data_IF_416071982724
#
_entry.id   IF_416071982724
#
_cell.length_a   1.000
_cell.length_b   1.000
_cell.length_c   1.000
_cell.angle_alpha   90.00
_cell.angle_beta   90.00
_cell.angle_gamma   90.00
#
_symmetry.space_group_name_H-M   'P 1'
#
loop_
_entity.id
_entity.type
_entity.pdbx_description
1 polymer ?
#
# COMPACT_ATOMS: atom_id res chain seq x y z
N UNK A 1 -28.35 -27.27 1.65
CA UNK A 1 -27.00 -27.34 0.79
C UNK A 1 -26.13 -27.98 2.35
N UNK A 2 -25.39 -28.47 2.15
CA UNK A 2 -24.02 -28.69 3.11
C UNK A 2 -23.17 -26.87 3.47
N UNK A 3 -23.06 -26.96 4.97
CA UNK A 3 -22.88 -25.88 5.54
C UNK A 3 -21.78 -25.05 4.63
N UNK A 4 -20.26 -26.22 4.17
CA UNK A 4 -19.45 -26.08 3.70
C UNK A 4 -19.36 -25.29 1.92
N UNK A 5 -20.79 -26.06 1.67
CA UNK A 5 -20.98 -25.35 0.39
C UNK A 5 -21.24 -23.66 0.43
N UNK A 6 -22.59 -23.75 1.22
CA UNK A 6 -23.33 -22.51 1.44
C UNK A 6 -21.72 -21.57 2.09
N UNK A 7 -21.01 -21.57 2.62
CA UNK A 7 -19.36 -21.02 2.82
C UNK A 7 -18.90 -20.41 1.71
N UNK A 8 -18.24 -21.59 0.94
CA UNK A 8 -18.18 -21.32 -0.54
C UNK A 8 -18.98 -20.27 -1.58
N UNK A 9 -19.96 -20.33 -1.12
CA UNK A 9 -21.37 -19.52 -1.96
C UNK A 9 -21.31 -17.83 -1.04
N UNK A 10 -21.19 -17.99 -0.03
CA UNK A 10 -21.42 -16.82 0.60
C UNK A 10 -20.02 -16.06 0.56
N UNK A 11 -19.06 -16.49 0.83
CA UNK A 11 -17.81 -15.70 0.98
C UNK A 11 -17.16 -14.74 -0.80
N UNK A 12 -18.26 -14.94 -1.96
CA UNK A 12 -18.16 -14.06 -2.82
C UNK A 12 -19.37 -12.83 -2.70
N UNK A 13 -20.14 -12.83 -1.63
CA UNK A 13 -21.19 -11.97 -1.35
C UNK A 13 -20.41 -10.45 -0.63
N UNK A 14 -21.01 -9.11 -0.65
CA UNK A 14 -20.29 -8.44 0.31
C UNK A 14 -20.72 -8.35 1.62
N UNK A 15 -20.31 -7.96 2.47
CA UNK A 15 -20.73 -7.45 3.67
C UNK A 15 -22.31 -7.41 4.23
N UNK A 16 -22.80 -6.31 3.69
CA UNK A 16 -23.95 -5.75 3.14
C UNK A 16 -25.02 -7.32 3.38
N UNK A 17 -25.01 -8.11 2.18
CA UNK A 17 -25.50 -9.27 2.20
C UNK A 17 -25.83 -10.13 2.84
N UNK A 18 -24.32 -10.74 3.30
CA UNK A 18 -24.39 -11.51 4.53
C UNK A 18 -24.73 -10.71 5.46
N UNK A 19 -25.70 -9.82 6.25
CA UNK A 19 -25.79 -8.97 7.18
C UNK A 19 -27.55 -9.33 6.62
N UNK A 20 -27.96 -9.01 5.45
CA UNK A 20 -29.34 -9.35 5.45
C UNK A 20 -29.58 -11.01 5.40
N UNK A 21 -28.33 -11.63 4.93
CA UNK A 21 -28.76 -13.53 4.59
C UNK A 21 -29.06 -13.78 6.68
N UNK A 22 -28.32 -13.06 7.07
CA UNK A 22 -28.22 -13.40 8.76
C UNK A 22 -29.67 -13.16 9.10
N UNK A 23 -30.24 -12.55 8.45
CA UNK A 23 -31.65 -11.87 9.13
C UNK A 23 -32.77 -13.30 8.40
N UNK A 24 -32.67 -14.22 7.54
CA UNK A 24 -33.20 -15.09 7.16
C UNK A 24 -33.81 -15.97 7.19
N UNK A 25 -32.71 -16.65 8.86
CA UNK A 25 -32.96 -17.89 9.51
C UNK A 25 -31.73 -18.21 10.71
N UNK A 26 -32.06 -18.64 11.46
CA UNK A 26 -31.41 -19.06 12.72
C UNK A 26 -30.01 -19.50 12.57
N UNK A 27 -30.62 -20.77 11.59
CA UNK A 27 -29.13 -21.58 10.78
C UNK A 27 -28.41 -20.40 9.77
N UNK A 28 -28.86 -20.08 9.46
CA UNK A 28 -27.86 -18.90 8.58
C UNK A 28 -26.94 -17.81 9.24
N UNK A 29 -28.12 -17.50 10.48
CA UNK A 29 -27.24 -16.54 11.07
C UNK A 29 -25.95 -17.29 12.00
N UNK A 30 -26.34 -18.53 12.80
CA UNK A 30 -25.27 -19.11 13.43
C UNK A 30 -23.97 -19.43 12.44
N UNK A 31 -24.34 -19.66 11.17
CA UNK A 31 -22.82 -19.91 9.98
C UNK A 31 -22.07 -18.75 9.88
N UNK A 32 -23.56 -17.41 9.29
CA UNK A 32 -22.66 -16.25 9.02
C UNK A 32 -21.89 -15.81 10.19
N UNK A 33 -22.25 -16.06 11.53
CA UNK A 33 -21.71 -15.23 12.67
C UNK A 33 -20.51 -16.09 13.63
N UNK A 34 -20.31 -17.34 13.13
CA UNK A 34 -19.43 -18.58 13.80
C UNK A 34 -18.26 -18.78 12.60
N UNK A 35 -18.58 -18.36 11.03
CA UNK A 35 -17.80 -18.71 10.03
C UNK A 35 -16.17 -17.92 10.02
N UNK A 36 -14.93 -17.73 10.89
CA UNK A 36 -13.61 -17.16 10.62
C UNK A 36 -13.96 -16.99 9.12
N UNK A 37 -13.42 -18.04 8.10
CA UNK A 37 -13.32 -17.72 7.05
C UNK A 37 -14.06 -17.14 5.84
N UNK A 38 -15.01 -17.15 6.70
CA UNK A 38 -16.47 -15.99 5.67
C UNK A 38 -15.76 -14.68 5.85
N UNK A 39 -15.87 -14.04 7.14
CA UNK A 39 -15.25 -12.99 7.55
C UNK A 39 -13.33 -12.18 7.57
N UNK A 40 -12.87 -13.32 6.89
CA UNK A 40 -11.54 -13.47 6.59
C UNK A 40 -11.56 -12.71 5.01
N UNK A 41 -12.59 -13.20 4.33
CA UNK A 41 -12.64 -13.20 2.86
C UNK A 41 -13.65 -12.10 2.19
N UNK A 42 -14.55 -12.21 3.62
CA UNK A 42 -15.82 -10.64 2.72
C UNK A 42 -15.08 -9.32 2.54
N UNK A 43 -16.05 -8.88 1.58
CA UNK A 43 -15.73 -7.10 0.71
C UNK A 43 -16.41 -6.58 1.67
N UNK A 44 -15.57 -5.48 1.45
CA UNK A 44 -16.57 -4.54 1.80
C UNK A 44 -16.48 -3.22 1.24
N UNK A 45 -17.39 -3.13 -0.33
CA UNK A 45 -16.77 -2.21 -1.23
C UNK A 45 -18.14 -1.14 -1.54
N UNK A 46 -17.19 0.30 -0.82
CA UNK A 46 -17.86 1.46 -0.76
C UNK A 46 -18.54 1.69 0.65
N UNK A 47 -18.16 0.73 1.72
CA UNK A 47 -18.37 1.03 2.96
C UNK A 47 -17.16 1.40 3.85
N UNK A 48 -17.70 2.48 3.87
CA UNK A 48 -16.47 3.33 5.41
C UNK A 48 -16.66 3.20 6.11
N UNK A 49 -15.94 2.86 7.23
CA UNK A 49 -16.13 2.92 9.10
C UNK A 49 -17.13 4.06 9.36
N UNK A 50 -17.59 3.76 10.36
CA UNK A 50 -18.52 4.61 10.95
C UNK A 50 -19.38 3.56 12.14
N UNK A 51 -19.91 5.04 13.33
CA UNK A 51 -21.04 4.31 14.47
C UNK A 51 -21.58 3.17 14.36
N UNK A 52 -22.31 3.57 12.94
CA UNK A 52 -23.30 2.13 12.56
C UNK A 52 -22.98 0.89 12.29
N UNK A 53 -22.00 0.71 11.29
CA UNK A 53 -21.07 -0.55 10.87
C UNK A 53 -19.71 -0.77 11.57
N UNK A 54 -18.99 -0.02 12.21
CA UNK A 54 -18.01 -0.75 13.00
C UNK A 54 -18.12 -1.81 13.52
N UNK A 55 -18.99 -2.06 14.35
CA UNK A 55 -19.03 -3.51 14.76
C UNK A 55 -18.66 -4.71 13.72
N UNK A 56 -19.11 -4.55 12.78
CA UNK A 56 -18.72 -5.43 11.47
C UNK A 56 -17.44 -5.50 11.43
N UNK A 57 -17.40 -4.61 10.25
CA UNK A 57 -15.85 -3.96 10.18
C UNK A 57 -14.84 -4.70 11.07
N UNK A 58 -15.24 -4.52 12.90
CA UNK A 58 -13.95 -4.76 13.99
C UNK A 58 -14.22 -6.39 13.93
N UNK A 59 -15.39 -6.79 13.64
CA UNK A 59 -15.38 -8.40 13.73
C UNK A 59 -14.27 -9.03 12.54
N UNK A 60 -14.61 -8.30 10.95
CA UNK A 60 -13.85 -8.74 9.77
C UNK A 60 -12.12 -8.72 10.44
N UNK A 61 -11.66 -7.48 10.90
CA UNK A 61 -10.44 -7.10 11.60
C UNK A 61 -10.09 -8.25 12.18
N UNK A 62 -10.74 -8.52 13.08
CA UNK A 62 -10.05 -9.55 14.07
C UNK A 62 -9.98 -10.91 13.73
N UNK A 63 -10.45 -11.38 12.70
CA UNK A 63 -9.98 -12.60 12.14
C UNK A 63 -9.12 -12.14 10.68
N UNK A 64 -8.34 -11.35 10.49
CA UNK A 64 -7.65 -10.97 9.87
C UNK A 64 -7.88 -10.42 8.22
N UNK A 65 -9.07 -10.33 7.89
CA UNK A 65 -9.62 -9.38 7.16
C UNK A 65 -8.47 -7.81 6.64
N UNK A 66 -7.97 -8.13 5.75
CA UNK A 66 -7.31 -7.00 5.36
C UNK A 66 -7.68 -5.83 4.83
N UNK A 67 -8.70 -5.66 4.24
CA UNK A 67 -9.56 -4.64 4.03
C UNK A 67 -10.31 -3.91 5.09
N UNK A 68 -11.12 -4.67 6.46
CA UNK A 68 -11.20 -4.26 7.21
C UNK A 68 -9.99 -3.63 8.47
N UNK A 69 -9.03 -4.00 8.29
CA UNK A 69 -7.84 -3.99 8.71
C UNK A 69 -7.24 -2.30 8.09
N UNK A 70 -7.25 -2.13 6.59
CA UNK A 70 -6.67 -0.93 6.07
C UNK A 70 -7.90 0.27 6.34
N UNK A 71 -9.12 -0.26 6.18
CA UNK A 71 -10.04 0.68 6.04
C UNK A 71 -10.43 1.29 7.66
N UNK A 72 -10.25 0.28 8.78
CA UNK A 72 -10.05 0.83 10.57
C UNK A 72 -9.19 1.75 10.52
N UNK A 73 -7.65 1.24 10.30
CA UNK A 73 -6.72 1.61 10.79
C UNK A 73 -6.78 3.33 9.99
N UNK A 74 -6.84 3.74 8.68
CA UNK A 74 -6.67 5.03 8.47
C UNK A 74 -7.95 5.64 8.95
N UNK A 75 -9.15 5.14 9.20
CA UNK A 75 -10.71 5.79 9.93
C UNK A 75 -9.77 6.30 10.92
N UNK A 76 -8.84 5.44 11.78
CA UNK A 76 -8.38 6.36 13.20
C UNK A 76 -7.17 7.30 12.75
N UNK A 77 -6.74 6.91 12.11
CA UNK A 77 -5.20 7.74 11.60
C UNK A 77 -6.17 8.93 11.83
N UNK A 78 -7.07 9.44 10.56
CA UNK A 78 -7.26 10.63 10.06
C UNK A 78 -8.29 10.82 10.89
N UNK A 79 -8.81 9.96 12.14
CA UNK A 79 -10.11 10.47 12.80
C UNK A 79 -11.17 10.90 11.69
N UNK A 80 -11.64 10.08 11.25
CA UNK A 80 -13.22 10.20 9.80
C UNK A 80 -13.91 8.72 11.03
N UNK A 81 -15.16 9.07 10.50
CA UNK A 81 -16.03 7.63 11.21
C UNK A 81 -16.12 7.54 12.52
N UNK A 82 -15.58 8.47 13.25
CA UNK A 82 -15.31 8.26 14.82
C UNK A 82 -15.47 9.40 15.48
N UNK A 83 -16.30 9.95 16.30
CA UNK A 83 -15.90 11.13 17.14
C UNK A 83 -14.86 11.79 18.32
N UNK A 84 -14.08 10.62 18.32
CA UNK A 84 -12.84 10.08 19.38
C UNK A 84 -11.75 11.56 18.78
N UNK A 85 -11.42 12.27 19.87
CA UNK A 85 -10.80 13.58 19.55
C UNK A 85 -9.41 13.09 19.95
N UNK A 86 -9.52 12.03 20.93
CA UNK A 86 -7.66 11.48 21.28
C UNK A 86 -7.07 11.13 19.96
N UNK A 87 -5.87 11.80 20.32
CA UNK A 87 -5.06 11.12 18.64
C UNK A 87 -4.03 10.00 19.33
N UNK A 88 -3.91 10.14 20.70
CA UNK A 88 -3.36 9.05 20.96
C UNK A 88 -3.76 7.87 21.14
N UNK A 89 -5.20 7.61 21.51
CA UNK A 89 -5.85 6.73 21.39
C UNK A 89 -6.18 6.21 19.75
N UNK A 90 -6.45 7.27 19.21
CA UNK A 90 -6.76 7.06 17.71
C UNK A 90 -5.13 6.55 16.79
N UNK A 91 -4.07 6.83 17.78
CA UNK A 91 -2.61 6.32 16.93
C UNK A 91 -2.53 4.70 17.49
N UNK A 92 -3.21 4.70 18.38
CA UNK A 92 -2.81 3.27 19.50
C UNK A 92 -3.48 2.08 18.36
N UNK A 93 -4.95 2.74 18.10
CA UNK A 93 -5.52 1.26 17.22
C UNK A 93 -5.44 1.24 16.15
N UNK A 94 -5.04 2.44 15.62
CA UNK A 94 -4.62 2.45 14.23
C UNK A 94 -3.14 2.16 14.17
N UNK A 95 -1.81 1.66 14.70
CA UNK A 95 -0.98 1.34 15.00
C UNK A 95 -0.68 -0.62 15.37
N UNK A 96 -2.18 -0.76 16.06
CA UNK A 96 -2.51 -2.21 16.20
C UNK A 96 -3.29 -2.66 14.91
N UNK A 97 -4.00 -2.41 14.19
CA UNK A 97 -4.61 -2.66 12.65
C UNK A 97 -3.77 -2.40 11.77
N UNK A 98 -2.71 -1.39 11.44
CA UNK A 98 -1.54 -1.72 11.08
C UNK A 98 -0.49 -2.67 10.81
N UNK A 99 -0.13 -2.92 12.47
CA UNK A 99 1.33 -3.99 12.12
C UNK A 99 0.12 -5.56 12.53
N UNK A 100 -1.52 -5.68 12.08
CA UNK A 100 -1.90 -6.86 12.20
C UNK A 100 -2.13 -6.70 10.48
N UNK A 101 -2.11 -5.75 9.72
CA UNK A 101 -2.33 -5.66 8.38
C UNK A 101 -1.48 -6.20 7.52
N UNK A 102 0.15 -5.56 7.92
CA UNK A 102 1.57 -5.42 7.53
C UNK A 102 1.85 -7.42 7.74
N UNK A 103 1.49 -8.09 8.85
CA UNK A 103 1.59 -9.78 8.66
C UNK A 103 0.85 -10.37 7.46
N UNK A 104 0.08 -10.02 7.04
CA UNK A 104 -0.86 -10.45 6.05
C UNK A 104 -0.89 -10.00 4.35
N UNK A 105 0.70 -8.87 4.47
CA UNK A 105 0.73 -8.89 2.86
C UNK A 105 1.94 -9.00 2.54
N UNK A 106 2.66 -8.85 1.68
CA UNK A 106 4.11 -9.51 1.01
C UNK A 106 4.97 -8.13 0.78
N UNK A 107 4.47 -7.36 0.33
CA UNK A 107 4.59 -5.81 0.08
C UNK A 107 4.83 -4.60 1.48
N UNK A 108 5.44 -4.01 2.26
CA UNK A 108 5.24 -2.88 2.80
C UNK A 108 4.60 -2.00 2.50
N UNK A 109 3.65 -1.48 3.33
CA UNK A 109 2.88 0.08 2.86
C UNK A 109 2.32 0.72 3.59
N UNK A 110 2.38 0.24 4.98
CA UNK A 110 1.88 1.10 6.30
C UNK A 110 2.93 2.54 6.31
N UNK A 111 4.08 2.22 5.89
CA UNK A 111 4.98 3.31 6.27
C UNK A 111 4.90 4.84 5.31
N UNK A 112 3.88 4.72 3.96
CA UNK A 112 3.46 5.68 3.70
C UNK A 112 2.13 6.52 3.91
N UNK A 113 1.67 5.61 4.64
CA UNK A 113 0.69 6.77 5.76
C UNK A 113 1.09 7.70 7.00
N UNK A 114 2.17 7.66 7.44
CA UNK A 114 2.85 7.31 8.45
C UNK A 114 4.23 8.36 8.50
N UNK A 115 3.99 9.10 6.73
CA UNK A 115 5.26 9.83 6.64
C UNK A 115 5.30 10.89 7.37
N UNK A 116 6.78 11.27 7.75
CA UNK A 116 6.59 12.88 8.11
C UNK A 116 6.53 13.91 7.19
N UNK A 117 6.41 15.19 8.02
CA UNK A 117 7.14 15.77 9.17
C UNK A 117 5.36 15.51 9.94
N UNK A 118 6.25 15.75 11.55
CA UNK A 118 5.09 15.45 12.46
C UNK A 118 5.07 16.70 13.14
N UNK A 119 4.16 16.60 14.13
CA UNK A 119 3.98 17.88 14.76
C UNK A 119 5.23 18.05 15.67
N UNK A 120 5.90 18.88 16.51
CA UNK A 120 7.56 18.75 16.96
C UNK A 120 6.91 18.44 18.42
N UNK A 121 5.52 18.58 19.16
CA UNK A 121 4.85 17.83 20.16
C UNK A 121 4.85 16.25 20.34
N UNK A 122 4.49 16.16 19.40
CA UNK A 122 4.93 14.61 19.56
C UNK A 122 3.75 13.84 19.41
N UNK A 123 2.46 14.53 19.69
CA UNK A 123 1.31 14.85 19.92
C UNK A 123 0.26 14.26 18.58
N UNK A 124 0.83 13.95 17.69
CA UNK A 124 0.17 13.68 16.46
C UNK A 124 0.10 12.09 16.30
N UNK A 125 -1.28 12.13 15.78
CA UNK A 125 -1.59 10.67 15.48
C UNK A 125 -0.87 9.59 15.19
N UNK A 126 -0.07 10.26 14.08
CA UNK A 126 1.01 9.84 12.70
C UNK A 126 1.99 9.47 13.71
N UNK A 127 2.60 10.27 14.54
CA UNK A 127 4.02 9.90 15.54
C UNK A 127 3.12 9.22 16.56
N UNK A 128 2.05 9.02 17.26
CA UNK A 128 1.23 7.96 18.20
C UNK A 128 1.96 6.58 17.61
N UNK A 129 1.27 6.27 16.02
CA UNK A 129 1.14 5.24 15.54
C UNK A 129 2.23 5.03 15.34
N UNK A 130 3.58 5.48 14.63
CA UNK A 130 4.82 5.28 15.22
C UNK A 130 5.50 4.72 15.96
N UNK A 131 5.34 5.47 17.24
CA UNK A 131 5.46 4.96 18.72
C UNK A 131 5.23 3.95 19.11
N UNK A 132 3.74 3.19 18.85
CA UNK A 132 3.20 2.26 19.13
C UNK A 132 3.74 1.14 18.29
N UNK A 133 4.70 1.13 17.05
CA UNK A 133 4.79 0.19 16.09
C UNK A 133 6.15 -0.49 16.12
N UNK A 134 6.82 1.22 16.81
CA UNK A 134 8.65 0.66 17.18
C UNK A 134 8.22 -0.01 18.75
N UNK A 135 7.33 -0.17 19.42
CA UNK A 135 7.10 -0.23 20.94
C UNK A 135 6.81 -1.79 20.81
N UNK A 136 5.83 -2.12 19.85
CA UNK A 136 5.30 -3.61 19.05
C UNK A 136 6.39 -4.44 18.71
N UNK A 137 7.25 -4.09 17.86
CA UNK A 137 8.33 -4.53 16.70
C UNK A 137 9.77 -4.68 18.38
N UNK A 138 9.69 -4.01 19.49
CA UNK A 138 10.99 -3.82 20.57
C UNK A 138 10.38 -5.21 21.49
N UNK A 139 9.24 -5.44 21.51
CA UNK A 139 8.93 -6.15 22.71
C UNK A 139 8.15 -7.39 22.07
N UNK A 140 8.46 -7.77 20.94
CA UNK A 140 8.25 -8.99 20.41
C UNK A 140 9.37 -9.99 20.44
N UNK A 141 9.12 -10.76 21.19
CA UNK A 141 9.60 -12.17 21.29
C UNK A 141 10.29 -12.57 20.03
N UNK A 142 12.10 -13.68 20.26
CA UNK A 142 12.05 -13.97 19.00
C UNK A 142 11.93 -14.79 18.52
N UNK A 143 11.05 -15.72 18.64
CA UNK A 143 10.21 -16.83 18.58
C UNK A 143 8.99 -16.43 17.97
N UNK A 144 8.28 -15.23 17.61
CA UNK A 144 7.20 -14.41 17.44
C UNK A 144 8.12 -14.58 15.84
N UNK A 145 7.52 -14.97 14.77
CA UNK A 145 7.73 -14.24 13.69
C UNK A 145 8.33 -12.63 13.21
N UNK A 146 9.07 -12.12 13.34
CA UNK A 146 9.59 -10.90 13.40
C UNK A 146 9.19 -10.26 12.06
N UNK A 147 8.17 -9.47 12.11
CA UNK A 147 7.45 -9.12 11.01
C UNK A 147 8.57 -8.21 10.10
N UNK A 148 8.95 -9.04 9.37
CA UNK A 148 10.18 -8.32 8.15
C UNK A 148 9.75 -7.40 7.77
N UNK A 149 8.54 -6.98 7.00
CA UNK A 149 7.53 -6.05 6.81
C UNK A 149 7.49 -4.62 7.78
N UNK A 150 7.27 -4.77 9.09
CA UNK A 150 6.83 -3.77 10.07
C UNK A 150 8.53 -3.55 10.41
N UNK A 151 9.29 -3.82 10.18
CA UNK A 151 10.89 -3.85 10.76
C UNK A 151 11.41 -2.96 9.32
N UNK A 152 11.13 -3.36 8.10
CA UNK A 152 10.79 -2.30 7.14
C UNK A 152 10.08 -1.04 7.56
N UNK A 153 9.02 -1.23 7.44
CA UNK A 153 8.14 0.29 7.61
C UNK A 153 8.51 0.68 8.18
N UNK A 154 9.18 1.11 9.81
CA UNK A 154 9.91 1.60 10.45
C UNK A 154 11.36 2.25 9.99
N UNK A 155 12.21 1.43 9.37
CA UNK A 155 13.21 1.53 8.97
C UNK A 155 12.72 2.82 7.84
N UNK A 156 11.97 2.40 7.04
CA UNK A 156 11.66 3.03 5.94
C UNK A 156 10.80 4.91 6.05
N UNK A 157 10.13 4.79 7.84
CA UNK A 157 9.77 6.09 8.07
C UNK A 157 10.56 6.59 8.54
N UNK A 158 11.56 5.81 9.10
CA UNK A 158 12.97 6.98 9.47
C UNK A 158 13.88 7.26 8.45
N UNK A 159 13.91 7.09 7.40
CA UNK A 159 14.77 7.17 6.24
C UNK A 159 13.99 8.36 5.86
N UNK A 160 13.00 8.90 5.99
CA UNK A 160 12.46 10.13 5.83
C UNK A 160 12.67 11.54 6.42
N UNK A 161 13.10 11.36 7.63
CA UNK A 161 13.56 12.45 8.06
C UNK A 161 14.94 12.96 7.77
N UNK A 162 15.19 14.21 7.84
CA UNK A 162 16.57 14.69 7.56
C UNK A 162 17.99 15.13 9.19
N UNK A 163 17.01 14.18 9.55
CA UNK A 163 18.17 13.96 11.23
C UNK A 163 19.23 12.84 11.09
N UNK A 164 20.67 13.44 11.49
CA UNK A 164 21.78 12.02 11.58
C UNK A 164 21.28 11.39 12.71
N UNK A 165 20.56 11.64 13.86
CA UNK A 165 20.44 10.44 14.75
C UNK A 165 19.18 9.49 14.32
N UNK A 166 17.95 9.90 13.27
CA UNK A 166 17.63 9.12 12.91
C UNK A 166 18.11 8.07 12.19
N UNK A 167 19.04 8.34 11.22
CA UNK A 167 19.84 8.05 9.93
C UNK A 167 20.44 6.62 10.86
N UNK A 168 21.04 6.56 12.27
CA UNK A 168 21.88 5.19 12.56
C UNK A 168 20.77 4.52 12.90
N UNK A 169 19.55 5.08 13.70
CA UNK A 169 18.77 3.99 14.21
C UNK A 169 17.50 3.62 12.95
N UNK A 170 17.81 4.00 11.97
CA UNK A 170 17.23 3.98 10.52
C UNK A 170 17.82 2.39 10.16
N UNK A 171 19.20 2.69 9.97
CA UNK A 171 20.04 1.27 9.33
C UNK A 171 20.06 0.22 10.44
N UNK A 172 19.73 0.50 11.38
CA UNK A 172 19.47 -0.89 12.37
C UNK A 172 18.04 -1.32 12.41
N UNK A 173 17.26 -0.84 12.20
CA UNK A 173 15.94 -0.89 12.00
C UNK A 173 15.90 -2.22 10.36
N UNK A 174 16.61 -1.37 9.20
CA UNK A 174 16.69 -2.00 8.42
C UNK A 174 17.60 -3.43 8.21
N UNK A 175 18.96 -3.14 9.07
CA UNK A 175 19.72 -4.16 9.13
C UNK A 175 19.17 -5.29 9.29
N UNK A 176 17.90 -5.20 10.49
CA UNK A 176 17.85 -6.33 11.24
C UNK A 176 16.66 -6.97 10.23
N UNK A 177 15.63 -5.89 9.50
CA UNK A 177 14.81 -6.42 8.49
C UNK A 177 15.77 -7.08 7.41
N UNK A 178 16.40 -7.15 6.94
CA UNK A 178 17.39 -7.70 5.90
C UNK A 178 17.86 -9.04 6.14
N UNK A 179 18.05 -9.07 7.44
CA UNK A 179 18.65 -10.43 8.20
C UNK A 179 17.75 -11.10 8.34
N UNK A 180 16.65 -10.71 8.47
CA UNK A 180 15.45 -11.51 8.79
C UNK A 180 14.89 -11.94 7.10
N UNK A 181 15.61 -12.03 5.83
CA UNK A 181 15.07 -11.42 4.89
C UNK A 181 14.32 -11.04 4.06
N UNK A 182 14.01 -9.59 4.80
CA UNK A 182 13.38 -8.45 3.87
C UNK A 182 14.33 -8.21 2.47
N UNK A 183 13.41 -8.41 1.21
CA UNK A 183 14.38 -7.74 0.49
C UNK A 183 14.18 -6.64 0.17
N UNK A 184 12.99 -5.64 0.32
CA UNK A 184 13.37 -4.38 0.82
C UNK A 184 13.99 -3.88 1.76
N UNK A 185 14.18 -4.16 2.75
CA UNK A 185 15.17 -3.29 3.40
C UNK A 185 16.83 -3.91 2.97
N UNK A 186 16.98 -5.28 1.90
CA UNK A 186 18.39 -5.37 1.61
C UNK A 186 18.71 -4.09 0.53
N UNK A 187 17.46 -3.50 -0.13
CA UNK A 187 17.10 -2.74 -1.15
C UNK A 187 17.41 -1.65 -0.64
N UNK A 188 16.92 -1.03 0.44
CA UNK A 188 17.03 0.55 0.69
C UNK A 188 18.52 0.38 1.12
N UNK A 189 18.97 -0.52 1.90
CA UNK A 189 20.27 -0.35 2.46
C UNK A 189 21.69 0.06 1.38
N UNK A 190 21.34 -1.17 0.17
CA UNK A 190 22.06 -1.11 -1.03
C UNK A 190 21.60 0.48 -1.73
N UNK A 191 20.20 0.71 -1.86
CA UNK A 191 21.08 2.32 -2.38
C UNK A 191 21.29 3.35 -1.64
N UNK A 192 21.29 3.57 0.08
CA UNK A 192 21.88 3.95 1.01
C UNK A 192 23.54 4.34 0.66
N UNK A 193 23.91 2.77 0.78
CA UNK A 193 25.56 2.49 0.31
C UNK A 193 25.79 2.69 -1.23
N UNK A 194 25.13 2.80 -2.33
CA UNK A 194 25.25 3.22 -3.27
C UNK A 194 25.59 4.20 -3.95
N UNK A 195 24.99 5.54 -3.11
CA UNK A 195 24.90 6.64 -3.23
C UNK A 195 26.58 7.81 -2.59
N UNK A 196 27.06 6.63 -1.53
CA UNK A 196 28.21 7.32 -1.05
C UNK A 196 29.42 7.07 -1.60
N UNK A 197 29.32 5.35 -2.25
CA UNK A 197 30.77 5.01 -2.82
C UNK A 197 30.46 4.98 -4.64
N UNK A 198 29.64 5.96 -4.81
CA UNK A 198 29.76 6.03 -6.38
C UNK A 198 31.24 6.24 -7.70
N UNK A 199 32.39 6.61 -6.84
CA UNK A 199 33.43 6.95 -7.47
C UNK A 199 34.34 5.88 -7.78
N UNK A 200 34.20 4.99 -6.74
CA UNK A 200 35.35 3.45 -6.89
C UNK A 200 34.77 2.37 -7.59
N UNK A 201 35.53 1.75 -8.98
CA UNK A 201 35.02 1.32 -9.81
C UNK A 201 34.74 -0.33 -9.19
N UNK A 202 35.68 -0.55 -8.28
CA UNK A 202 35.88 -2.00 -8.11
C UNK A 202 34.54 -1.87 -6.64
N UNK A 203 33.74 -0.95 -6.15
CA UNK A 203 32.53 -0.52 -5.08
C UNK A 203 31.52 -0.71 -5.60
N UNK A 204 32.05 0.05 -7.57
CA UNK A 204 30.54 -0.56 -7.85
C UNK A 204 29.99 -1.33 -8.91
N UNK A 205 31.45 -1.99 -8.88
CA UNK A 205 31.45 -3.99 -9.49
C UNK A 205 30.58 -4.52 -8.41
N UNK A 206 31.19 -4.57 -6.97
CA UNK A 206 30.86 -5.17 -6.13
C UNK A 206 29.41 -4.34 -5.67
N UNK A 207 28.78 -3.26 -5.74
CA UNK A 207 27.15 -2.45 -5.74
C UNK A 207 26.26 -3.88 -6.95
N UNK A 208 27.13 -3.71 -7.82
CA UNK A 208 26.19 -4.52 -9.22
C UNK A 208 25.96 -6.00 -8.70
N UNK A 209 26.46 -6.61 -7.94
CA UNK A 209 26.84 -8.07 -7.27
C UNK A 209 25.49 -7.99 -6.32
N UNK A 210 25.64 -7.06 -5.68
CA UNK A 210 24.60 -7.55 -3.88
C UNK A 210 23.13 -6.79 -4.77
N UNK A 211 23.34 -5.91 -5.83
CA UNK A 211 22.05 -5.61 -6.67
C UNK A 211 21.09 -6.99 -7.41
N UNK A 212 21.93 -7.76 -7.84
CA UNK A 212 21.84 -8.63 -8.80
C UNK A 212 21.14 -9.90 -7.63
N UNK A 213 22.15 -10.07 -6.27
CA UNK A 213 21.12 -11.03 -5.23
C UNK A 213 20.22 -10.19 -4.98
N UNK A 214 20.04 -9.54 -4.50
CA UNK A 214 18.66 -9.12 -4.39
C UNK A 214 17.51 -8.98 -5.16
N UNK A 215 17.41 -8.42 -6.47
CA UNK A 215 16.97 -8.89 -7.36
C UNK A 215 16.10 -10.32 -7.75
N UNK A 216 17.69 -11.43 -7.11
CA UNK A 216 17.39 -12.63 -7.67
C UNK A 216 16.29 -13.00 -6.16
N UNK A 217 16.49 -12.53 -5.09
CA UNK A 217 15.21 -12.29 -4.21
C UNK A 217 13.68 -12.08 -4.69
N UNK A 218 13.52 -11.74 -5.55
CA UNK A 218 12.09 -11.09 -5.71
C UNK A 218 11.76 -9.69 -5.23
N UNK A 219 12.81 -8.73 -5.16
CA UNK A 219 12.68 -7.51 -5.06
C UNK A 219 12.52 -7.04 -6.69
N UNK A 220 11.38 -6.15 -6.60
CA UNK A 220 10.71 -5.92 -8.12
C UNK A 220 11.80 -4.16 -8.51
N UNK A 221 11.60 -3.54 -7.30
CA UNK A 221 12.52 -2.30 -7.64
C UNK A 221 14.19 -2.85 -7.65
N UNK A 222 14.65 -3.66 -7.31
CA UNK A 222 15.86 -4.41 -7.59
C UNK A 222 16.24 -4.73 -8.68
N UNK A 223 14.85 -5.37 -9.51
CA UNK A 223 14.95 -6.05 -10.37
C UNK A 223 15.04 -4.98 -11.63
N UNK A 224 14.43 -4.16 -11.57
CA UNK A 224 13.92 -3.01 -12.26
C UNK A 224 14.88 -1.62 -12.38
N UNK A 225 15.71 -1.91 -11.48
CA UNK A 225 16.57 -1.31 -11.19
C UNK A 225 18.20 -1.79 -11.93
N UNK A 226 18.23 -2.96 -11.23
CA UNK A 226 19.32 -3.78 -12.85
C UNK A 226 19.18 -4.10 -14.64
N UNK A 227 17.74 -4.34 -14.31
CA UNK A 227 17.49 -4.11 -15.80
C UNK A 227 17.63 -3.09 -16.52
N UNK A 228 17.67 -1.74 -15.60
CA UNK A 228 18.17 -0.71 -16.00
C UNK A 228 19.87 -0.62 -16.48
N UNK A 229 20.18 -1.07 -15.24
CA UNK A 229 21.60 -1.07 -15.59
C UNK A 229 22.24 -1.87 -16.53
N UNK A 230 21.93 -3.11 -16.59
CA UNK A 230 22.20 -3.78 -18.01
C UNK A 230 21.95 -3.14 -19.29
N UNK A 231 20.50 -2.26 -19.40
CA UNK A 231 20.78 -2.07 -20.87
C UNK A 231 21.39 -1.08 -20.60
N UNK A 232 22.06 -0.14 -19.79
CA UNK A 232 22.84 0.91 -20.23
C UNK A 232 24.51 0.41 -20.28
N UNK A 233 24.55 -0.70 -20.34
CA UNK A 233 26.01 -1.46 -20.46
C UNK A 233 26.49 -1.68 -19.48
N UNK A 234 26.14 -1.58 -17.86
CA UNK A 234 26.67 -1.66 -16.52
C UNK A 234 26.53 -3.25 -16.17
N UNK A 235 27.15 -4.08 -16.98
CA UNK A 235 27.24 -5.60 -16.46
C UNK A 235 27.41 -6.14 -15.06
N UNK A 236 28.23 -5.51 -14.76
CA UNK A 236 28.69 -5.94 -13.04
C UNK A 236 29.45 -7.28 -12.91
N UNK A 237 30.02 -7.60 -14.03
CA UNK A 237 30.91 -8.83 -14.29
C UNK A 237 30.02 -9.91 -14.53
N UNK A 238 28.49 -9.44 -15.40
CA UNK A 238 27.50 -10.44 -15.78
C UNK A 238 28.29 -10.51 -17.14
N UNK A 239 27.97 -11.72 -17.90
CA UNK A 239 27.74 -11.66 -19.33
C UNK A 239 26.44 -10.93 -20.09
N UNK A 240 26.99 -10.81 -21.66
CA UNK A 240 25.93 -10.41 -21.90
C UNK A 240 24.79 -11.00 -22.44
N UNK A 241 24.85 -12.28 -22.31
CA UNK A 241 23.93 -13.32 -22.34
C UNK A 241 22.85 -13.71 -21.59
N UNK A 242 23.24 -13.58 -20.05
CA UNK A 242 23.06 -13.47 -18.58
C UNK A 242 21.94 -12.29 -18.76
N UNK A 243 22.70 -11.05 -19.04
CA UNK A 243 21.76 -9.70 -19.15
C UNK A 243 20.55 -9.90 -19.59
N UNK A 244 20.37 -10.74 -21.19
CA UNK A 244 19.90 -10.59 -22.01
C UNK A 244 18.83 -11.57 -21.48
N UNK A 245 19.17 -12.55 -20.66
CA UNK A 245 18.01 -13.49 -20.20
C UNK A 245 17.03 -13.01 -19.39
N UNK A 246 18.44 -12.29 -18.38
CA UNK A 246 17.56 -11.48 -17.06
C UNK A 246 16.32 -10.44 -17.37
N UNK A 247 17.06 -9.67 -18.86
CA UNK A 247 15.80 -8.36 -19.63
C UNK A 247 14.83 -9.00 -19.69
N UNK A 248 14.79 -10.46 -21.04
CA UNK A 248 13.57 -11.02 -21.39
C UNK A 248 12.79 -11.12 -20.14
N UNK A 249 13.31 -12.21 -19.69
CA UNK A 249 12.39 -12.73 -18.10
C UNK A 249 11.74 -11.43 -17.75
N UNK A 250 12.41 -10.58 -17.10
CA UNK A 250 12.02 -9.30 -16.42
C UNK A 250 11.07 -8.85 -17.54
N UNK A 251 10.87 -8.47 -18.75
CA UNK A 251 9.75 -7.53 -20.05
C UNK A 251 9.01 -8.39 -19.95
N UNK A 252 9.16 -10.09 -19.45
CA UNK A 252 7.95 -11.04 -19.80
C UNK A 252 7.34 -11.06 -18.57
N UNK A 253 7.55 -10.78 -17.37
CA UNK A 253 6.63 -10.54 -15.91
C UNK A 253 5.72 -9.70 -16.42
N UNK A 254 6.05 -8.37 -17.28
CA UNK A 254 5.43 -7.90 -17.65
C UNK A 254 3.59 -8.10 -18.00
N UNK A 255 2.85 -7.71 -17.34
CA UNK A 255 1.18 -8.01 -18.04
C UNK A 255 0.41 -7.01 -18.66
N UNK A 256 -0.07 -6.65 -20.13
CA UNK A 256 -0.11 -5.75 -20.47
C UNK A 256 -1.69 -5.63 -20.03
N UNK A 257 -2.19 -4.84 -19.43
CA UNK A 257 -3.54 -4.48 -18.79
C UNK A 257 -4.52 -4.35 -20.19
N UNK A 258 -5.27 -5.64 -19.85
CA UNK A 258 -6.27 -5.64 -20.88
C UNK A 258 -7.70 -4.67 -20.58
N UNK A 259 -7.11 -3.59 -21.23
CA UNK A 259 -7.97 -2.36 -21.45
C UNK A 259 -9.30 -2.66 -21.56
N UNK A 260 -9.61 -3.54 -22.60
CA UNK A 260 -10.69 -4.01 -23.38
C UNK A 260 -11.52 -4.84 -22.22
N UNK A 261 -11.21 -5.34 -21.41
CA UNK A 261 -12.10 -6.26 -20.53
C UNK A 261 -12.37 -4.91 -19.06
N UNK A 262 -11.83 -3.85 -19.11
CA UNK A 262 -11.86 -2.87 -17.83
C UNK A 262 -13.38 -2.30 -18.24
N UNK A 263 -13.89 -2.17 -19.30
CA UNK A 263 -15.32 -1.73 -19.59
C UNK A 263 -16.23 -2.68 -20.24
N UNK A 264 -15.93 -4.06 -19.75
CA UNK A 264 -16.98 -4.68 -19.54
C UNK A 264 -17.46 -4.94 -18.80
N UNK A 265 -16.39 -4.95 -17.27
CA UNK A 265 -17.21 -4.63 -16.02
C UNK A 265 -17.98 -3.41 -15.65
N UNK A 266 -17.38 -2.54 -16.09
CA UNK A 266 -17.99 -0.58 -15.88
C UNK A 266 -19.24 -0.05 -16.38
N UNK A 267 -20.31 -0.07 -15.70
CA UNK A 267 -21.36 0.73 -16.42
C UNK A 267 -21.54 1.84 -16.40
N UNK A 268 -21.06 2.55 -16.16
CA UNK A 268 -20.84 4.08 -16.43
C UNK A 268 -19.83 5.03 -17.22
N UNK A 269 -18.87 4.11 -17.28
CA UNK A 269 -17.72 4.44 -17.65
C UNK A 269 -17.02 4.01 -19.39
N UNK A 270 -16.24 4.61 -19.60
CA UNK A 270 -15.68 4.13 -21.43
C UNK A 270 -14.40 4.51 -20.94
N UNK A 271 -13.70 3.92 -22.49
CA UNK A 271 -12.07 4.17 -22.50
C UNK A 271 -11.85 5.99 -22.40
N UNK A 272 -13.03 7.05 -23.31
CA UNK A 272 -12.88 8.19 -23.50
C UNK A 272 -13.12 8.83 -22.44
N UNK A 273 -13.76 8.62 -21.26
CA UNK A 273 -13.57 9.04 -19.84
C UNK A 273 -12.27 8.59 -18.92
N UNK A 274 -11.62 7.75 -19.47
CA UNK A 274 -10.07 7.25 -18.97
C UNK A 274 -9.23 8.16 -19.93
N UNK A 275 -9.21 7.89 -21.11
CA UNK A 275 -8.33 9.24 -21.65
C UNK A 275 -8.30 10.34 -21.13
N UNK A 276 -9.36 11.16 -20.87
CA UNK A 276 -9.47 12.07 -20.33
C UNK A 276 -9.25 12.14 -18.93
N UNK A 277 -9.30 11.36 -18.03
CA UNK A 277 -8.91 11.43 -16.60
C UNK A 277 -7.15 11.44 -16.79
N UNK A 278 -6.42 10.45 -18.01
CA UNK A 278 -5.17 9.91 -17.79
C UNK A 278 -4.24 11.33 -18.24
N UNK A 279 -5.32 11.70 -19.60
CA UNK A 279 -4.60 13.37 -19.85
C UNK A 279 -4.52 14.40 -18.22
N UNK A 280 -5.50 15.02 -17.92
CA UNK A 280 -5.51 15.59 -16.45
C UNK A 280 -4.47 15.09 -15.41
N UNK A 281 -4.44 13.73 -15.46
CA UNK A 281 -3.12 13.44 -14.65
C UNK A 281 -2.08 13.56 -14.92
N UNK A 282 -1.92 13.44 -16.31
CA UNK A 282 -0.42 14.28 -17.10
C UNK A 282 -0.05 16.09 -16.54
N UNK A 283 -1.03 16.48 -16.72
CA UNK A 283 -1.09 18.37 -16.32
C UNK A 283 -1.10 18.21 -14.90
N UNK A 284 -1.53 17.43 -14.12
CA UNK A 284 -0.94 17.89 -12.50
C UNK A 284 0.29 16.90 -12.06
N UNK A 285 0.76 16.39 -12.68
CA UNK A 285 2.25 15.42 -12.83
C UNK A 285 2.92 17.14 -13.03
N UNK A 286 2.77 17.40 -14.26
CA UNK A 286 3.28 18.74 -15.00
C UNK A 286 3.43 19.60 -13.92
N UNK A 287 2.33 20.26 -13.45
CA UNK A 287 1.77 21.29 -12.36
C UNK A 287 2.81 21.06 -10.95
N UNK A 288 3.16 19.96 -10.74
CA UNK A 288 3.64 19.35 -9.27
C UNK A 288 5.30 18.69 -9.90
N UNK A 289 5.89 18.96 -10.87
CA UNK A 289 7.18 18.76 -11.17
C UNK A 289 7.12 17.13 -10.97
N UNK A 290 6.38 16.53 -11.10
CA UNK A 290 6.20 15.00 -10.47
C UNK A 290 7.03 14.09 -12.07
N UNK A 291 7.73 12.92 -11.90
CA UNK A 291 8.39 12.31 -12.74
C UNK A 291 6.69 11.55 -13.62
N UNK A 292 7.28 11.00 -14.90
CA UNK A 292 6.66 10.00 -15.61
C UNK A 292 6.15 8.78 -14.77
N UNK A 293 7.04 8.33 -14.25
CA UNK A 293 6.97 6.89 -13.10
C UNK A 293 5.81 7.19 -12.51
N UNK A 294 5.54 8.41 -11.54
CA UNK A 294 4.57 8.78 -10.65
C UNK A 294 3.02 8.53 -11.32
N UNK A 295 2.81 9.15 -12.43
CA UNK A 295 1.67 9.13 -13.41
C UNK A 295 1.54 7.29 -13.58
N UNK A 296 2.70 6.61 -14.21
CA UNK A 296 2.52 5.57 -14.35
C UNK A 296 1.69 4.69 -13.28
N UNK A 297 2.46 4.90 -11.81
CA UNK A 297 1.79 3.51 -10.99
C UNK A 297 0.45 4.47 -10.34
N UNK A 298 0.05 5.94 -10.86
CA UNK A 298 -1.16 6.20 -10.72
C UNK A 298 -1.92 5.89 -11.34
N UNK A 299 -1.82 5.38 -13.18
CA UNK A 299 -2.92 5.06 -13.53
C UNK A 299 -2.66 3.24 -13.62
N UNK A 300 -1.45 2.69 -13.10
CA UNK A 300 -1.69 1.41 -12.53
C UNK A 300 -2.81 1.20 -11.72
N UNK A 301 -2.76 2.54 -10.48
CA UNK A 301 -3.54 2.08 -9.35
C UNK A 301 -5.14 1.93 -9.88
N UNK A 302 -5.14 2.99 -10.93
CA UNK A 302 -6.78 3.44 -11.26
C UNK A 302 -7.29 2.12 -12.36
N UNK A 303 -6.13 1.44 -12.76
CA UNK A 303 -6.55 0.41 -13.53
C UNK A 303 -6.83 -0.86 -12.47
N UNK A 304 -6.36 -1.14 -12.25
CA UNK A 304 -6.58 -2.00 -11.03
C UNK A 304 -7.52 -1.87 -10.12
N UNK A 305 -7.96 -0.68 -9.99
CA UNK A 305 -9.16 -0.24 -8.97
C UNK A 305 -10.45 -0.96 -9.82
N UNK A 306 -10.48 -0.18 -11.17
CA UNK A 306 -11.50 -0.26 -12.18
C UNK A 306 -11.81 -1.68 -12.40
N UNK A 307 -11.11 -2.87 -12.20
CA UNK A 307 -10.78 -4.19 -12.55
C UNK A 307 -11.54 -4.98 -11.37
N UNK A 308 -11.55 -4.34 -10.80
CA UNK A 308 -12.29 -5.23 -8.86
C UNK A 308 -13.24 -4.07 -8.24
N UNK A 309 -13.68 -3.10 -8.39
CA UNK A 309 -14.64 -2.09 -8.02
C UNK A 309 -15.16 -1.35 -9.64
N UNK A 310 -16.99 -1.18 -9.29
CA UNK A 310 -17.78 -0.39 -10.06
C UNK A 310 -17.58 1.43 -9.36
N UNK A 311 -17.34 2.14 -10.43
CA UNK A 311 -16.98 3.10 -10.13
C UNK A 311 -18.34 4.10 -10.65
N UNK A 312 -18.58 5.25 -10.30
CA UNK A 312 -19.53 6.18 -11.31
C UNK A 312 -19.02 7.17 -11.44
N UNK A 313 -19.39 7.76 -12.73
CA UNK A 313 -18.85 8.72 -13.16
C UNK A 313 -17.94 9.85 -13.10
N UNK A 314 -19.00 10.31 -11.45
CA UNK A 314 -18.67 11.44 -10.95
C UNK A 314 -17.38 11.12 -9.83
N UNK A 315 -17.16 10.10 -9.26
CA UNK A 315 -16.09 9.30 -8.41
C UNK A 315 -14.68 9.12 -9.36
N UNK A 316 -14.76 9.38 -10.78
CA UNK A 316 -13.49 8.74 -11.53
C UNK A 316 -12.34 10.30 -11.12
N UNK A 317 -12.81 11.01 -11.02
CA UNK A 317 -11.48 12.39 -10.77
C UNK A 317 -10.74 12.02 -9.35
N UNK A 318 -12.03 11.48 -8.44
CA UNK A 318 -11.30 11.64 -6.98
C UNK A 318 -10.94 10.14 -7.00
N UNK A 319 -11.18 9.50 -7.28
CA UNK A 319 -10.09 7.81 -8.38
C UNK A 319 -8.98 8.43 -9.00
N UNK A 320 -8.44 9.04 -9.82
CA UNK A 320 -7.57 9.89 -10.07
C UNK A 320 -6.62 10.30 -9.17
N UNK A 321 -6.94 11.61 -8.83
CA UNK A 321 -6.66 12.29 -7.68
C UNK A 321 -6.08 11.81 -6.65
N UNK A 322 -6.66 10.37 -5.82
CA UNK A 322 -6.34 9.70 -5.17
C UNK A 322 -4.80 8.59 -5.67
N UNK A 323 -4.96 8.02 -6.61
CA UNK A 323 -3.77 7.43 -7.15
C UNK A 323 -2.47 7.92 -7.35
N UNK A 324 -2.51 9.79 -7.81
CA UNK A 324 -1.96 10.27 -7.67
C UNK A 324 -0.77 10.58 -6.14
N UNK A 325 -1.66 10.71 -5.94
CA UNK A 325 -1.47 11.06 -4.17
C UNK A 325 -0.46 9.59 -3.09
N UNK A 326 -1.56 8.80 -3.48
CA UNK A 326 -0.81 6.91 -3.42
C UNK A 326 1.04 7.07 -4.23
N UNK A 327 0.95 7.19 -5.45
CA UNK A 327 1.94 7.05 -6.40
C UNK A 327 3.03 8.09 -5.67
N UNK A 328 2.53 9.63 -5.74
CA UNK A 328 3.65 10.54 -5.19
C UNK A 328 4.42 10.30 -3.94
N UNK A 329 3.15 9.51 -2.47
CA UNK A 329 4.31 8.89 -1.70
C UNK A 329 4.71 7.91 -1.69
N UNK A 330 4.34 6.81 -2.83
CA UNK A 330 5.23 5.83 -2.93
C UNK A 330 6.62 5.96 -3.26
N UNK A 331 6.32 7.02 -4.27
CA UNK A 331 7.62 6.76 -5.04
C UNK A 331 8.61 8.18 -5.06
N UNK A 332 7.82 9.35 -4.31
CA UNK A 332 8.85 10.96 -4.45
C UNK A 332 9.37 11.10 -2.74
N UNK A 333 10.28 11.79 -2.75
CA UNK A 333 10.65 12.87 -1.86
C UNK A 333 9.64 13.36 -1.44
N UNK A 334 9.20 14.68 -2.93
CA UNK A 334 7.85 14.89 -2.41
C UNK A 334 6.74 14.48 -2.83
N UNK A 335 5.67 14.98 -1.75
CA UNK A 335 4.25 14.76 -1.56
C UNK A 335 2.89 15.18 -2.05
N UNK A 336 1.72 14.50 -2.26
CA UNK A 336 0.44 15.41 -2.55
C UNK A 336 0.37 15.16 -0.99
N UNK A 337 -0.36 16.41 -0.26
CA UNK A 337 -0.92 16.26 0.68
C UNK A 337 -2.41 15.99 0.58
N UNK A 338 -3.25 15.16 1.45
CA UNK A 338 -4.79 15.24 1.16
C UNK A 338 -5.66 16.15 1.11
N UNK A 339 -5.64 17.38 1.46
CA UNK A 339 -5.63 18.84 1.20
C UNK A 339 -5.49 19.28 -0.13
N UNK A 340 -4.14 19.01 -0.23
CA UNK A 340 -3.94 19.66 -1.66
C UNK A 340 -4.76 18.58 -2.74
N UNK A 341 -4.66 17.08 -2.13
CA UNK A 341 -5.61 16.83 -3.89
C UNK A 341 -6.79 17.14 -3.88
N UNK A 342 -7.53 17.23 -2.85
CA UNK A 342 -8.89 17.87 -2.40
C UNK A 342 -8.68 19.87 -3.43
N UNK A 343 -7.71 20.71 -3.39
CA UNK A 343 -7.51 21.63 -3.75
C UNK A 343 -7.24 21.35 -5.50
N UNK A 344 -6.81 20.71 -5.95
CA UNK A 344 -6.31 20.30 -7.26
C UNK A 344 -7.24 19.79 -8.16
N UNK A 345 -8.67 19.53 -7.35
CA UNK A 345 -9.90 19.27 -8.27
C UNK A 345 -10.78 20.52 -7.91
N UNK A 346 -10.41 21.37 -7.87
CA UNK A 346 -11.31 23.02 -7.37
C UNK A 346 -12.00 22.58 -6.40
N UNK A 347 -11.44 22.28 -5.39
CA UNK A 347 -12.83 21.24 -4.21
C UNK A 347 -13.69 20.62 -4.92
N UNK A 348 -13.80 19.84 -5.50
CA UNK A 348 -14.89 18.94 -5.78
C UNK A 348 -15.36 18.31 -5.04
N UNK A 349 -13.99 17.32 -4.55
CA UNK A 349 -13.79 16.50 -3.81
C UNK A 349 -13.72 16.97 -2.01
N UNK A 350 -14.19 16.81 -1.11
CA UNK A 350 -13.69 17.13 0.37
C UNK A 350 -12.63 16.42 1.05
N UNK A 351 -12.18 16.97 1.76
CA UNK A 351 -10.87 16.17 2.68
C UNK A 351 -11.44 14.74 3.23
N UNK A 352 -12.29 14.84 3.66
CA UNK A 352 -12.69 13.15 3.89
C UNK A 352 -13.06 12.31 2.71
N UNK A 353 -13.21 12.70 1.60
CA UNK A 353 -14.04 11.85 0.43
C UNK A 353 -12.05 11.26 -0.32
N UNK A 354 -11.34 12.19 -0.71
CA UNK A 354 -9.90 11.73 -0.48
C UNK A 354 -9.32 10.71 0.57
N UNK A 355 -9.85 10.65 1.65
CA UNK A 355 -9.31 9.94 3.21
C UNK A 355 -9.96 8.78 2.96
N UNK A 356 -11.35 8.51 2.45
CA UNK A 356 -11.99 7.45 2.11
C UNK A 356 -12.08 6.98 0.58
N UNK A 357 -11.56 7.24 -0.14
CA UNK A 357 -10.80 6.99 -1.60
C UNK A 357 -9.97 6.14 -1.43
N UNK A 358 -8.72 6.81 -0.45
CA UNK A 358 -7.55 6.43 -0.37
C UNK A 358 -7.85 5.08 0.41
N UNK A 359 -8.61 5.26 1.55
CA UNK A 359 -8.40 3.64 2.27
C UNK A 359 -9.42 2.36 0.91
N UNK A 360 -10.32 2.53 -0.01
CA UNK A 360 -11.06 2.18 -0.59
C UNK A 360 -9.75 1.78 -1.93
N UNK A 361 -8.59 2.40 -2.38
CA UNK A 361 -7.73 1.78 -3.55
C UNK A 361 -6.65 1.25 -2.79
N UNK A 362 -6.53 1.66 -1.37
CA UNK A 362 -5.49 0.61 -0.56
C UNK A 362 -6.01 -0.59 -0.43
N UNK A 363 -7.64 -0.53 0.46
CA UNK A 363 -8.04 -2.40 0.40
C UNK A 363 -8.17 -2.83 -0.76
N UNK A 364 -8.23 -2.69 -1.62
CA UNK A 364 -8.67 -3.13 -3.05
C UNK A 364 -7.50 -3.63 -3.67
N UNK A 365 -6.20 -2.74 -3.50
CA UNK A 365 -5.25 -3.36 -3.85
C UNK A 365 -4.59 -4.36 -2.85
N UNK A 366 -4.95 -4.60 -1.87
CA UNK A 366 -4.10 -4.51 -0.23
C UNK A 366 -2.51 -4.24 -0.23
N UNK A 367 -2.52 -3.02 -0.68
CA UNK A 367 -1.55 -2.64 0.04
C UNK A 367 -0.02 -2.82 -1.89
N UNK A 368 -0.75 -3.27 -2.35
CA UNK A 368 0.19 -3.65 -3.41
C UNK A 368 0.24 -2.09 -4.60
N UNK A 369 0.77 -1.48 -4.48
CA UNK A 369 1.12 -0.30 -5.10
C UNK A 369 1.30 -0.26 -6.75
N UNK A 370 2.48 -1.34 -6.79
CA UNK A 370 3.33 -1.51 -7.85
C UNK A 370 3.26 -2.71 -8.73
#
# INVERSE_FOLDING_TARGET
LPEEVLIIILKFLPAQDLVNIRLVSTNLKHLVDESPTLWMTVSFPSIWPSQKNRAVLERAANVGNIEALIKLGLAHLYNEGSNNTNASENGRQAAELFCTAERMTCDPFTWFFIRPPWAPSGSCCKACVFKNMVEYCSNAEPCDSLNKSLLFCIGKILSLHEDEKRRSECIDWLQRASNLGSSHAAFEMWKMKSLEHALEPSAMLQSLRELRDIAMNGNAEAQYTLAMQYAAGNMGGASKDHAAEFLTQFLQKSKALNSHKLFGFQTELNNTMRYILVDWLVEVALMKDFSSQIVHIAVHCVDQYLMKRKVQRSELQLLGITCILIAARFQGKDIVTIREASWLTDDTYSYEEVVRMMGEVMSCLRGEVR
#
